data_IF_608697334986
#
_entry.id   IF_608697334986
#
_cell.length_a   1.000
_cell.length_b   1.000
_cell.length_c   1.000
_cell.angle_alpha   90.00
_cell.angle_beta   90.00
_cell.angle_gamma   90.00
#
_symmetry.space_group_name_H-M   'P 1'
#
loop_
_entity.id
_entity.type
_entity.pdbx_description
1 polymer ?
#
# COMPACT_ATOMS: atom_id res chain seq x y z
N UNK A 1 7.24 -6.49 42.63
CA UNK A 1 6.81 -7.38 41.88
C UNK A 1 8.02 -8.22 41.11
N UNK A 2 8.65 -9.16 41.82
CA UNK A 2 9.17 -10.61 41.50
C UNK A 2 8.25 -11.76 41.41
N UNK A 3 8.40 -12.07 40.28
CA UNK A 3 7.10 -13.01 40.13
C UNK A 3 7.46 -13.38 38.31
N UNK A 4 8.31 -12.74 37.51
CA UNK A 4 8.73 -12.67 36.38
C UNK A 4 9.91 -13.39 35.78
N UNK A 5 9.69 -14.96 36.11
CA UNK A 5 9.64 -15.97 34.87
C UNK A 5 11.35 -16.35 35.26
N UNK A 6 11.50 -17.27 35.78
CA UNK A 6 11.59 -18.75 35.54
C UNK A 6 11.51 -19.71 34.64
N UNK A 7 10.91 -18.59 33.60
CA UNK A 7 10.72 -19.93 31.78
C UNK A 7 11.82 -19.71 31.08
N UNK A 8 11.65 -21.22 30.47
CA UNK A 8 13.04 -21.38 29.73
C UNK A 8 12.71 -20.78 27.95
N UNK A 9 13.84 -20.13 28.17
CA UNK A 9 13.46 -19.29 26.65
C UNK A 9 12.95 -19.90 25.45
N UNK A 10 12.17 -19.98 24.67
CA UNK A 10 11.44 -21.25 23.42
C UNK A 10 12.44 -22.14 23.14
N UNK A 11 12.98 -23.18 23.02
CA UNK A 11 13.93 -23.83 21.86
C UNK A 11 12.89 -25.41 22.09
N UNK A 12 13.75 -26.09 21.29
CA UNK A 12 13.72 -27.21 20.73
C UNK A 12 15.13 -28.15 20.44
N UNK A 13 15.86 -28.54 21.02
CA UNK A 13 16.90 -28.90 21.08
C UNK A 13 16.85 -30.25 20.12
N UNK A 14 16.15 -31.10 19.81
CA UNK A 14 15.89 -32.28 19.16
C UNK A 14 15.32 -31.49 17.77
N UNK A 15 14.45 -30.91 17.46
CA UNK A 15 14.20 -30.83 16.61
C UNK A 15 15.04 -29.81 15.80
N UNK A 16 15.83 -29.31 16.22
CA UNK A 16 17.03 -28.52 15.48
C UNK A 16 18.47 -29.56 15.22
N UNK A 17 18.97 -30.16 15.66
CA UNK A 17 19.69 -31.62 15.60
C UNK A 17 18.63 -32.35 14.76
N UNK A 18 17.73 -32.72 14.61
CA UNK A 18 16.91 -33.52 13.60
C UNK A 18 17.15 -32.90 12.30
N UNK A 19 16.99 -31.29 11.94
CA UNK A 19 16.99 -30.51 11.29
C UNK A 19 18.53 -31.13 10.49
N UNK A 20 19.22 -30.93 11.27
CA UNK A 20 21.16 -30.92 11.18
C UNK A 20 21.72 -32.28 10.44
N UNK A 21 20.91 -33.28 11.08
CA UNK A 21 20.98 -34.64 10.91
C UNK A 21 20.10 -35.17 10.01
N UNK A 22 19.02 -34.81 9.31
CA UNK A 22 18.59 -34.51 8.26
C UNK A 22 19.73 -34.31 6.89
N UNK A 23 20.43 -33.16 7.02
CA UNK A 23 21.06 -32.53 5.97
C UNK A 23 22.65 -33.42 5.54
N UNK A 24 22.78 -34.04 7.07
CA UNK A 24 23.70 -35.53 6.59
C UNK A 24 23.48 -36.64 5.97
N UNK A 25 22.12 -36.82 5.91
CA UNK A 25 21.76 -38.23 5.19
C UNK A 25 21.17 -37.71 3.82
N UNK A 26 20.53 -36.61 3.56
CA UNK A 26 20.32 -36.13 2.25
C UNK A 26 20.39 -34.73 2.55
N UNK A 27 22.18 -34.47 1.44
CA UNK A 27 22.40 -33.21 1.23
C UNK A 27 21.53 -32.13 0.83
N UNK A 28 20.35 -32.33 0.06
CA UNK A 28 19.94 -31.65 -0.76
C UNK A 28 18.58 -31.37 0.36
N UNK A 29 18.55 -31.89 1.71
CA UNK A 29 17.93 -31.71 2.56
C UNK A 29 18.08 -29.74 3.14
N UNK A 30 19.49 -29.77 2.74
CA UNK A 30 19.83 -27.85 3.01
C UNK A 30 18.72 -27.30 2.64
N UNK A 31 18.51 -27.17 1.29
CA UNK A 31 17.74 -26.33 0.33
C UNK A 31 15.96 -26.42 1.16
N UNK A 32 15.62 -27.30 1.33
CA UNK A 32 14.33 -26.91 2.18
C UNK A 32 14.46 -26.54 3.41
N UNK A 33 15.34 -27.09 4.20
CA UNK A 33 16.04 -26.42 5.44
C UNK A 33 16.15 -24.97 5.14
N UNK A 34 16.75 -24.27 4.48
CA UNK A 34 17.35 -22.91 4.25
C UNK A 34 15.98 -22.30 3.80
N UNK A 35 15.29 -22.61 2.78
CA UNK A 35 13.90 -21.94 2.79
C UNK A 35 12.68 -21.24 4.10
N UNK A 36 13.58 -21.93 4.81
CA UNK A 36 12.63 -21.95 6.22
C UNK A 36 13.29 -21.36 7.22
N UNK A 37 14.76 -21.75 7.52
CA UNK A 37 15.70 -21.22 8.87
C UNK A 37 16.45 -20.68 8.19
N UNK A 38 17.31 -19.61 9.03
CA UNK A 38 18.20 -19.15 9.05
C UNK A 38 19.50 -19.58 10.35
N UNK A 39 20.48 -19.23 9.95
CA UNK A 39 21.62 -19.82 10.92
C UNK A 39 20.97 -19.19 12.97
N UNK A 40 20.76 -17.99 12.64
CA UNK A 40 19.95 -17.23 13.88
C UNK A 40 18.82 -17.86 14.63
N UNK A 41 17.83 -18.84 13.81
CA UNK A 41 16.80 -19.56 14.34
C UNK A 41 17.19 -20.39 15.15
N UNK A 42 18.12 -21.19 15.14
CA UNK A 42 18.85 -22.02 16.05
C UNK A 42 19.06 -21.18 17.54
N UNK A 43 18.64 -22.32 18.19
CA UNK A 43 18.85 -21.91 19.75
C UNK A 43 20.27 -22.04 20.44
N UNK A 44 20.74 -23.52 19.88
CA UNK A 44 22.18 -23.87 20.68
C UNK A 44 22.83 -22.99 19.63
N UNK A 45 24.04 -22.61 20.20
CA UNK A 45 25.17 -22.07 19.71
C UNK A 45 26.01 -22.91 18.83
N UNK A 46 26.40 -24.33 18.95
CA UNK A 46 26.88 -25.12 18.22
C UNK A 46 25.86 -25.59 17.09
N UNK A 47 24.65 -25.11 17.06
CA UNK A 47 23.62 -26.01 15.88
C UNK A 47 23.64 -24.73 15.20
N UNK A 48 23.80 -23.61 15.42
CA UNK A 48 23.70 -22.26 14.54
C UNK A 48 25.10 -22.14 13.26
N UNK A 49 26.54 -22.50 14.07
CA UNK A 49 27.86 -22.63 13.71
C UNK A 49 27.41 -23.94 12.73
N UNK A 50 26.85 -25.18 13.05
CA UNK A 50 26.88 -25.89 12.11
C UNK A 50 25.98 -25.69 10.76
N UNK A 51 24.98 -24.87 11.10
CA UNK A 51 24.35 -24.63 9.98
C UNK A 51 24.69 -24.04 9.21
N UNK A 52 25.47 -22.71 9.81
CA UNK A 52 26.14 -21.65 9.04
C UNK A 52 27.29 -22.48 8.12
N UNK A 53 28.11 -23.40 8.53
CA UNK A 53 29.14 -24.14 7.42
C UNK A 53 28.43 -25.08 6.65
N UNK A 54 27.62 -25.52 6.86
CA UNK A 54 26.64 -26.38 5.78
C UNK A 54 26.37 -25.10 4.60
N UNK A 55 25.72 -24.54 5.12
CA UNK A 55 25.49 -23.27 4.42
C UNK A 55 26.51 -22.75 3.12
N UNK A 56 27.37 -22.60 4.00
CA UNK A 56 28.75 -22.20 3.16
C UNK A 56 29.63 -23.31 2.23
N UNK A 57 28.97 -24.93 2.46
CA UNK A 57 29.44 -26.03 2.02
C UNK A 57 28.81 -25.70 0.40
N UNK A 58 27.30 -25.39 1.08
CA UNK A 58 26.33 -25.92 0.03
C UNK A 58 26.88 -24.65 -0.80
N UNK A 59 26.38 -23.32 -0.90
CA UNK A 59 27.21 -22.48 -1.45
C UNK A 59 28.40 -22.57 -2.72
N UNK A 60 28.92 -23.55 -2.53
CA UNK A 60 30.57 -23.86 -3.27
C UNK A 60 30.52 -25.17 -4.22
N UNK A 61 28.80 -25.64 -4.04
CA UNK A 61 28.19 -27.09 -4.34
C UNK A 61 28.98 -28.22 -4.19
N UNK A 62 29.75 -27.82 -2.98
CA UNK A 62 30.79 -29.31 -2.36
C UNK A 62 29.32 -30.25 -1.39
N UNK A 63 29.71 -31.50 -1.63
CA UNK A 63 28.98 -32.21 -0.67
C UNK A 63 28.84 -32.31 0.81
N UNK A 64 28.09 -32.18 1.25
CA UNK A 64 27.72 -31.92 2.89
C UNK A 64 28.14 -33.22 3.62
N UNK A 65 29.17 -33.80 4.55
CA UNK A 65 29.53 -34.85 5.22
C UNK A 65 29.98 -34.18 6.48
N UNK A 66 30.04 -35.61 7.29
CA UNK A 66 30.89 -35.33 8.75
C UNK A 66 32.51 -34.86 8.27
N UNK A 67 33.12 -34.97 6.90
CA UNK A 67 34.24 -34.91 6.61
C UNK A 67 34.48 -33.36 6.38
N UNK A 68 33.40 -33.31 5.41
CA UNK A 68 33.81 -32.07 4.66
C UNK A 68 33.32 -30.73 5.89
N UNK A 69 32.33 -31.00 6.63
CA UNK A 69 31.92 -30.36 7.62
C UNK A 69 32.80 -29.95 8.71
N UNK A 70 33.82 -30.94 9.16
CA UNK A 70 34.91 -30.74 9.80
C UNK A 70 36.20 -30.09 9.35
N UNK A 71 36.03 -30.02 8.38
CA UNK A 71 37.42 -29.32 7.60
C UNK A 71 36.88 -27.98 7.33
N UNK A 72 35.57 -27.60 6.94
CA UNK A 72 35.03 -26.32 7.07
C UNK A 72 35.29 -26.03 8.55
N UNK A 73 34.98 -26.40 9.48
CA UNK A 73 34.74 -26.10 10.57
C UNK A 73 36.44 -25.96 11.50
N UNK A 74 37.20 -26.18 10.86
CA UNK A 74 39.20 -26.17 11.24
C UNK A 74 39.20 -25.24 10.16
N UNK A 75 39.00 -24.87 9.26
CA UNK A 75 39.29 -23.66 8.33
C UNK A 75 39.31 -22.87 9.22
N UNK A 76 37.86 -22.33 9.73
CA UNK A 76 37.18 -21.45 10.93
C UNK A 76 37.85 -21.01 12.30
N UNK A 77 38.35 -22.19 12.51
CA UNK A 77 38.55 -22.06 14.21
C UNK A 77 37.67 -22.48 14.61
N UNK A 78 36.49 -22.96 14.65
CA UNK A 78 35.17 -23.43 15.28
C UNK A 78 35.02 -24.93 16.14
N UNK A 79 35.73 -25.49 15.82
CA UNK A 79 35.76 -27.05 16.43
C UNK A 79 35.42 -26.92 17.55
N UNK A 80 36.27 -25.91 18.41
CA UNK A 80 35.99 -26.20 20.28
C UNK A 80 34.64 -25.75 20.60
N UNK A 81 34.22 -24.88 20.21
CA UNK A 81 32.88 -23.74 20.05
C UNK A 81 31.31 -24.75 20.03
N UNK A 82 31.72 -25.90 19.06
CA UNK A 82 30.21 -26.56 18.71
C UNK A 82 30.73 -28.11 19.83
N UNK A 83 31.90 -28.04 20.58
CA UNK A 83 32.73 -28.94 21.72
C UNK A 83 32.88 -30.29 21.02
N UNK A 84 33.62 -29.96 20.02
CA UNK A 84 34.35 -31.05 19.34
C UNK A 84 33.95 -32.01 18.27
N UNK A 85 34.68 -32.77 17.50
CA UNK A 85 34.13 -33.20 16.55
C UNK A 85 33.12 -34.45 16.88
N UNK A 86 33.03 -35.12 18.45
CA UNK A 86 32.31 -35.89 18.44
C UNK A 86 30.72 -35.50 18.58
N UNK A 87 30.49 -34.19 18.47
CA UNK A 87 29.19 -33.16 18.26
C UNK A 87 28.44 -33.47 16.98
N UNK A 88 29.79 -33.47 15.68
CA UNK A 88 29.02 -34.04 14.63
C UNK A 88 28.77 -35.38 14.14
N UNK A 89 29.52 -36.20 14.69
CA UNK A 89 28.80 -37.62 15.17
C UNK A 89 27.72 -38.12 15.19
N UNK A 90 27.99 -37.36 16.63
CA UNK A 90 26.16 -37.25 17.28
C UNK A 90 24.88 -36.54 16.71
N UNK A 91 25.35 -35.45 15.74
CA UNK A 91 24.17 -34.72 15.04
C UNK A 91 23.94 -35.72 13.62
N UNK A 92 24.73 -36.77 13.22
CA UNK A 92 24.56 -37.27 12.11
C UNK A 92 24.08 -38.83 12.33
N UNK A 93 23.31 -38.87 13.61
CA UNK A 93 22.73 -40.36 13.89
C UNK A 93 21.53 -39.58 14.65
N UNK A 94 21.05 -38.18 14.43
CA UNK A 94 20.27 -37.52 15.59
C UNK A 94 18.41 -37.70 14.54
N UNK A 95 18.70 -38.52 13.43
CA UNK A 95 17.25 -38.47 12.85
C UNK A 95 17.59 -39.85 12.15
N UNK A 96 16.58 -40.44 11.44
CA UNK A 96 16.42 -41.68 10.98
C UNK A 96 16.39 -41.61 9.63
N UNK A 97 15.73 -40.41 8.88
CA UNK A 97 15.38 -39.95 8.02
C UNK A 97 15.10 -38.22 7.76
N UNK A 98 15.94 -37.74 6.23
CA UNK A 98 15.58 -36.74 6.32
C UNK A 98 14.18 -36.50 5.63
N UNK A 99 13.06 -37.75 5.06
CA UNK A 99 12.27 -36.61 4.74
C UNK A 99 11.09 -35.71 5.46
N UNK A 100 11.45 -35.99 6.51
CA UNK A 100 10.94 -34.95 7.43
C UNK A 100 11.40 -33.59 7.95
N UNK A 101 12.53 -33.57 6.75
CA UNK A 101 13.34 -31.78 7.29
C UNK A 101 12.36 -30.77 7.31
N UNK A 102 11.42 -30.28 6.37
CA UNK A 102 10.69 -29.34 6.34
C UNK A 102 9.76 -29.16 8.11
N UNK A 103 9.07 -30.53 8.20
CA UNK A 103 8.85 -30.15 9.74
C UNK A 103 9.54 -29.98 10.92
N UNK A 104 10.51 -30.64 10.62
CA UNK A 104 11.44 -30.08 11.87
C UNK A 104 12.01 -28.69 12.21
N UNK A 105 11.95 -27.88 10.82
CA UNK A 105 12.53 -26.95 10.54
C UNK A 105 11.36 -25.86 10.65
N UNK A 106 10.47 -26.40 10.52
CA UNK A 106 8.87 -25.71 11.08
C UNK A 106 8.95 -25.39 12.46
N UNK A 107 9.04 -26.22 12.93
CA UNK A 107 9.32 -26.44 14.90
C UNK A 107 10.27 -25.43 15.30
N UNK A 108 11.69 -25.68 14.74
CA UNK A 108 12.09 -24.90 14.82
C UNK A 108 12.15 -23.28 14.76
N UNK A 109 11.88 -22.67 13.63
CA UNK A 109 11.38 -21.10 13.05
C UNK A 109 10.18 -20.82 13.78
N UNK A 110 9.07 -21.76 14.78
CA UNK A 110 8.11 -21.10 15.06
C UNK A 110 8.47 -20.88 16.34
N UNK A 111 9.59 -21.91 16.92
CA UNK A 111 10.57 -21.57 18.30
C UNK A 111 11.23 -19.94 18.19
N UNK A 112 11.98 -20.07 17.11
CA UNK A 112 12.70 -18.48 16.92
C UNK A 112 11.55 -17.48 16.87
N UNK A 113 10.55 -17.40 16.07
CA UNK A 113 10.05 -16.70 16.30
C UNK A 113 9.42 -15.96 17.33
N UNK A 114 9.03 -16.99 18.25
CA UNK A 114 8.58 -16.78 20.18
C UNK A 114 9.98 -16.30 21.02
N UNK A 115 10.97 -16.22 20.33
CA UNK A 115 12.42 -15.48 20.89
C UNK A 115 12.36 -14.36 20.55
N UNK A 116 12.08 -13.78 19.59
CA UNK A 116 12.19 -12.84 18.57
C UNK A 116 10.86 -11.67 19.14
N UNK A 117 10.04 -12.15 19.52
CA UNK A 117 9.02 -11.74 20.30
C UNK A 117 9.41 -11.39 21.67
N UNK A 118 9.35 -12.37 22.16
CA UNK A 118 10.03 -12.02 23.69
C UNK A 118 11.52 -11.08 23.87
N UNK A 119 12.19 -11.18 23.24
CA UNK A 119 13.44 -10.12 22.77
C UNK A 119 12.54 -8.84 22.47
N UNK A 120 12.03 -8.79 21.24
CA UNK A 120 11.28 -7.61 20.92
C UNK A 120 10.68 -6.89 22.09
N UNK A 121 9.83 -7.22 22.72
CA UNK A 121 8.93 -7.22 24.42
C UNK A 121 10.07 -6.82 25.02
N UNK A 122 11.08 -7.24 25.44
CA UNK A 122 11.65 -6.69 26.55
C UNK A 122 12.53 -5.31 26.41
N UNK A 123 13.22 -5.27 24.82
CA UNK A 123 13.64 -4.30 24.34
C UNK A 123 12.55 -2.35 24.58
N UNK A 124 11.18 -3.42 23.97
CA UNK A 124 9.89 -2.19 24.30
C UNK A 124 10.06 -1.65 25.63
N UNK A 125 10.03 -2.54 26.32
CA UNK A 125 10.08 -1.99 28.27
C UNK A 125 11.25 -1.41 28.15
N UNK A 126 12.42 -1.63 28.07
CA UNK A 126 13.84 -0.87 27.97
C UNK A 126 13.63 0.32 27.88
N UNK A 127 12.96 0.82 26.38
CA UNK A 127 12.40 2.06 25.58
C UNK A 127 11.60 2.86 26.41
N UNK A 128 10.38 2.29 27.02
CA UNK A 128 9.63 2.34 27.50
C UNK A 128 9.49 3.31 29.41
N UNK A 129 11.07 2.29 30.01
CA UNK A 129 11.42 2.93 30.97
C UNK A 129 12.13 3.77 30.91
N UNK A 130 13.27 3.60 30.13
CA UNK A 130 14.15 4.87 29.91
C UNK A 130 13.86 6.04 29.16
N UNK A 131 12.65 6.45 28.90
CA UNK A 131 11.75 7.45 28.92
C UNK A 131 12.37 8.59 28.50
N UNK A 132 13.23 8.68 27.01
CA UNK A 132 14.04 9.80 27.03
C UNK A 132 13.57 10.53 25.45
N UNK A 133 12.66 9.85 24.95
CA UNK A 133 11.62 10.18 23.66
C UNK A 133 10.55 10.59 23.73
N UNK A 134 9.22 11.28 22.96
CA UNK A 134 8.09 11.53 22.98
C UNK A 134 7.31 10.36 23.21
N UNK A 135 6.15 10.30 24.18
CA UNK A 135 5.48 9.15 24.24
C UNK A 135 5.07 8.86 22.38
N UNK A 136 5.04 9.70 21.99
CA UNK A 136 4.07 8.93 20.93
C UNK A 136 5.32 8.47 19.65
N UNK A 137 6.76 9.26 19.76
CA UNK A 137 7.98 8.23 19.10
C UNK A 137 7.92 6.74 19.59
N UNK A 138 7.69 6.50 21.07
CA UNK A 138 8.31 5.21 21.67
C UNK A 138 6.71 4.31 21.46
N UNK A 139 5.88 4.59 21.25
CA UNK A 139 4.70 4.17 20.35
C UNK A 139 4.92 3.21 19.10
N UNK A 140 4.96 4.41 18.27
CA UNK A 140 5.29 4.17 16.58
C UNK A 140 6.47 3.37 16.58
N UNK A 141 7.89 3.31 17.36
CA UNK A 141 9.05 2.46 17.40
C UNK A 141 8.83 0.77 17.79
N UNK A 142 7.98 0.95 18.91
CA UNK A 142 7.29 -0.23 19.69
C UNK A 142 6.42 -1.12 18.97
N UNK A 143 5.38 -0.20 17.96
CA UNK A 143 4.68 -1.22 16.86
C UNK A 143 5.69 -1.32 15.81
N UNK A 144 6.62 -0.81 15.09
CA UNK A 144 7.24 -0.82 14.19
C UNK A 144 8.42 -2.31 14.38
N UNK A 145 8.97 -2.36 15.68
CA UNK A 145 9.36 -3.46 16.12
C UNK A 145 8.63 -4.97 16.28
N UNK A 146 7.29 -4.71 16.83
CA UNK A 146 6.47 -6.12 16.56
C UNK A 146 6.12 -6.26 15.46
N UNK A 147 5.85 -5.52 14.32
CA UNK A 147 5.20 -5.44 12.89
C UNK A 147 6.72 -6.32 12.14
N UNK A 148 7.84 -5.72 12.82
CA UNK A 148 9.11 -6.88 12.37
C UNK A 148 9.22 -7.78 12.27
N UNK A 149 8.47 -8.85 13.49
CA UNK A 149 8.74 -9.87 14.26
C UNK A 149 7.61 -10.97 13.10
N UNK A 150 6.91 -9.76 13.10
CA UNK A 150 5.86 -10.08 11.94
C UNK A 150 5.70 -10.42 10.73
N UNK A 151 6.84 -9.35 9.78
CA UNK A 151 7.21 -9.49 8.77
C UNK A 151 8.26 -10.62 7.97
N UNK A 152 9.28 -11.27 9.39
CA UNK A 152 10.00 -12.29 9.02
C UNK A 152 9.56 -13.06 8.44
N UNK A 153 8.03 -13.82 9.38
CA UNK A 153 7.22 -14.79 8.79
C UNK A 153 6.51 -14.93 7.08
N UNK A 154 6.91 -13.86 6.50
CA UNK A 154 5.97 -13.12 5.24
C UNK A 154 7.38 -13.05 4.42
N UNK A 155 8.31 -14.03 4.67
CA UNK A 155 9.66 -13.86 3.46
C UNK A 155 8.93 -14.38 2.50
N UNK A 156 8.89 -14.14 1.58
CA UNK A 156 7.72 -14.44 0.37
C UNK A 156 9.23 -15.40 -0.73
N UNK A 157 8.91 -16.71 -0.63
CA UNK A 157 10.14 -17.61 -1.73
C UNK A 157 9.02 -17.56 -2.85
N UNK A 158 9.79 -17.71 -3.90
CA UNK A 158 9.46 -18.34 -5.78
C UNK A 158 8.10 -19.02 -4.90
N UNK A 159 7.39 -17.90 -5.79
CA UNK A 159 6.05 -18.84 -5.92
C UNK A 159 6.23 -19.77 -7.19
N UNK A 160 5.19 -21.01 -7.06
CA UNK A 160 5.58 -21.94 -8.11
C UNK A 160 4.54 -21.40 -9.20
N UNK A 161 4.75 -21.57 -10.64
CA UNK A 161 4.20 -21.05 -12.00
C UNK A 161 2.53 -21.77 -11.52
N UNK A 162 2.91 -23.09 -11.62
CA UNK A 162 1.66 -24.10 -11.22
C UNK A 162 0.41 -23.52 -10.43
N UNK A 163 1.33 -23.09 -9.13
CA UNK A 163 -0.10 -22.21 -8.10
C UNK A 163 -0.16 -21.07 -8.56
N UNK A 164 0.53 -20.09 -9.26
CA UNK A 164 0.81 -18.90 -9.77
C UNK A 164 -0.96 -18.96 -10.90
N UNK A 165 -0.60 -20.56 -12.04
CA UNK A 165 -1.17 -20.28 -13.06
C UNK A 165 -2.86 -20.98 -12.47
N UNK A 166 -3.02 -21.24 -11.37
CA UNK A 166 -4.39 -22.11 -10.57
C UNK A 166 -5.03 -20.59 -10.67
N UNK A 167 -4.51 -20.10 -9.73
CA UNK A 167 -5.38 -18.91 -9.03
C UNK A 167 -5.73 -17.47 -10.55
N UNK A 168 -4.61 -17.77 -11.00
CA UNK A 168 -4.48 -16.87 -12.26
C UNK A 168 -5.68 -17.02 -13.36
N UNK A 169 -6.11 -18.82 -13.41
CA UNK A 169 -7.49 -19.19 -14.03
C UNK A 169 -8.59 -18.82 -13.35
N UNK A 170 -8.24 -19.02 -12.03
CA UNK A 170 -9.68 -18.93 -10.94
C UNK A 170 -10.27 -17.58 -11.29
N UNK A 171 -8.82 -16.46 -11.41
CA UNK A 171 -9.85 -15.01 -11.87
C UNK A 171 -10.19 -14.68 -12.79
N UNK A 172 -9.81 -15.43 -14.13
CA UNK A 172 -9.77 -15.16 -15.47
C UNK A 172 -11.60 -15.73 -15.28
N UNK A 173 -11.91 -16.84 -14.77
CA UNK A 173 -12.98 -17.71 -14.82
C UNK A 173 -14.08 -17.12 -14.44
N UNK A 174 -13.85 -16.26 -12.83
CA UNK A 174 -14.29 -15.35 -12.84
C UNK A 174 -14.86 -13.87 -12.87
N UNK A 175 -14.68 -13.63 -14.35
CA UNK A 175 -14.98 -12.60 -15.09
C UNK A 175 -16.17 -12.70 -15.46
N UNK A 176 -17.37 -12.09 -15.08
CA UNK A 176 -18.49 -12.27 -16.00
C UNK A 176 -18.57 -11.88 -17.29
N UNK A 177 -19.29 -13.09 -18.02
CA UNK A 177 -19.36 -13.29 -19.54
C UNK A 177 -20.81 -11.70 -19.91
N UNK A 178 -20.48 -10.96 -19.55
CA UNK A 178 -21.79 -10.10 -19.46
C UNK A 178 -21.53 -8.49 -20.50
N UNK A 179 -20.45 -8.85 -20.78
CA UNK A 179 -19.86 -7.67 -21.12
C UNK A 179 -19.42 -6.63 -21.10
N UNK A 180 -19.43 -6.83 -19.44
CA UNK A 180 -18.38 -5.58 -18.81
C UNK A 180 -17.29 -5.89 -19.30
N UNK A 181 -16.51 -4.82 -19.36
CA UNK A 181 -15.38 -4.65 -19.77
C UNK A 181 -14.16 -4.54 -18.44
N UNK A 182 -15.11 -4.05 -16.99
CA UNK A 182 -14.48 -3.61 -16.04
C UNK A 182 -14.14 -4.67 -14.78
N UNK A 183 -13.17 -5.18 -14.81
CA UNK A 183 -12.39 -5.99 -13.80
C UNK A 183 -12.29 -5.58 -12.62
N UNK A 184 -11.85 -4.39 -12.63
CA UNK A 184 -10.97 -3.76 -11.28
C UNK A 184 -12.65 -2.88 -10.64
N UNK A 185 -12.09 -2.17 -9.87
CA UNK A 185 -13.44 -1.15 -9.01
C UNK A 185 -13.34 0.11 -9.81
N UNK A 186 -14.89 0.13 -9.97
CA UNK A 186 -15.62 1.15 -11.17
C UNK A 186 -14.94 2.26 -10.20
N UNK A 187 -14.53 3.44 -11.14
CA UNK A 187 -14.76 4.95 -10.89
C UNK A 187 -15.80 5.28 -10.60
N UNK A 188 -16.95 5.31 -11.62
CA UNK A 188 -18.02 5.52 -12.03
C UNK A 188 -18.05 6.37 -13.23
N UNK A 189 -17.11 6.41 -14.36
CA UNK A 189 -16.97 7.44 -15.13
C UNK A 189 -16.56 6.03 -16.40
N UNK A 190 -17.73 6.05 -17.10
CA UNK A 190 -17.65 5.01 -17.89
C UNK A 190 -16.78 4.90 -18.96
N UNK A 191 -16.22 5.65 -19.51
CA UNK A 191 -15.11 5.96 -20.58
C UNK A 191 -13.35 5.83 -19.75
N UNK A 192 -13.34 6.54 -18.63
CA UNK A 192 -12.23 6.38 -17.82
C UNK A 192 -12.17 4.58 -17.47
N UNK A 193 -13.56 4.09 -16.92
CA UNK A 193 -13.36 2.80 -16.94
C UNK A 193 -13.12 1.77 -18.00
N UNK A 194 -13.34 1.89 -19.00
CA UNK A 194 -13.26 1.07 -20.40
C UNK A 194 -11.55 1.37 -20.53
N UNK A 195 -11.09 2.60 -20.21
CA UNK A 195 -9.43 2.73 -20.53
C UNK A 195 -8.68 2.28 -19.68
N UNK A 196 -9.18 2.27 -18.26
CA UNK A 196 -8.48 1.35 -16.97
C UNK A 196 -8.55 0.27 -16.87
N UNK A 197 -9.95 -0.43 -17.07
CA UNK A 197 -10.72 -1.56 -16.74
C UNK A 197 -11.24 -1.67 -15.70
N UNK A 198 -11.51 -0.36 -14.79
CA UNK A 198 -11.48 -0.23 -13.19
C UNK A 198 -10.39 -0.04 -12.27
N UNK A 199 -10.60 0.38 -11.70
CA UNK A 199 -8.84 0.33 -10.72
C UNK A 199 -8.77 -0.60 -10.21
N UNK A 200 -7.57 -1.48 -10.40
CA UNK A 200 -6.95 -3.12 -10.09
C UNK A 200 -6.11 -2.83 -8.29
N UNK A 201 -6.63 -3.95 -7.94
CA UNK A 201 -5.67 -4.16 -6.43
C UNK A 201 -4.06 -4.01 -6.68
N UNK A 202 -3.61 -3.82 -5.92
CA UNK A 202 -2.02 -3.37 -5.72
C UNK A 202 -1.66 -2.59 -6.40
N UNK A 203 -2.84 -1.34 -7.49
CA UNK A 203 -2.58 -0.17 -8.00
C UNK A 203 -2.09 1.40 -6.85
N UNK A 204 -1.52 2.02 -7.57
CA UNK A 204 -0.65 3.22 -6.72
C UNK A 204 -1.55 4.02 -8.22
N UNK A 205 -2.44 5.27 -7.96
CA UNK A 205 -3.19 5.72 -8.82
C UNK A 205 -2.70 7.33 -8.45
N UNK A 206 -2.42 8.07 -9.23
CA UNK A 206 -1.70 9.43 -9.05
C UNK A 206 -2.56 10.38 -10.05
N UNK A 207 -3.43 11.07 -8.99
CA UNK A 207 -4.40 12.17 -9.84
C UNK A 207 -3.64 13.65 -9.29
N UNK A 208 -3.19 14.15 -10.65
CA UNK A 208 -2.37 15.73 -10.15
C UNK A 208 -3.71 16.75 -11.02
N UNK A 209 -3.71 17.78 -10.45
CA UNK A 209 -4.11 19.25 -11.15
C UNK A 209 -3.41 20.36 -10.48
N UNK A 210 -3.49 21.41 -10.69
CA UNK A 210 -3.65 22.63 -10.65
C UNK A 210 -4.69 22.76 -9.40
N UNK A 211 -4.34 23.70 -7.96
CA UNK A 211 -5.51 24.20 -7.51
C UNK A 211 -6.82 24.89 -8.52
N UNK A 212 -7.96 24.57 -7.74
CA UNK A 212 -9.41 24.78 -8.50
C UNK A 212 -9.76 24.37 -9.71
N UNK A 213 -8.83 23.40 -10.10
CA UNK A 213 -9.61 22.54 -11.00
C UNK A 213 -10.62 21.36 -10.98
N UNK A 214 -10.65 21.44 -9.48
CA UNK A 214 -11.48 19.93 -9.35
C UNK A 214 -11.32 18.97 -8.46
N UNK A 215 -9.50 18.40 -8.65
CA UNK A 215 -8.97 17.33 -7.98
C UNK A 215 -9.73 16.65 -6.90
N UNK A 216 -9.81 17.68 -5.79
CA UNK A 216 -10.75 16.96 -4.69
C UNK A 216 -12.17 15.90 -5.01
N UNK A 217 -13.27 16.94 -5.77
CA UNK A 217 -14.06 17.05 -6.50
C UNK A 217 -14.30 15.87 -7.13
N UNK A 218 -13.40 15.28 -8.02
CA UNK A 218 -13.01 14.17 -8.55
C UNK A 218 -12.68 12.84 -7.72
N UNK A 219 -12.15 13.43 -6.96
CA UNK A 219 -11.92 11.88 -5.89
C UNK A 219 -13.33 11.41 -4.60
N UNK A 220 -13.62 12.57 -4.71
CA UNK A 220 -14.74 12.42 -4.27
C UNK A 220 -15.83 11.78 -4.60
N UNK A 221 -16.20 12.24 -6.33
CA UNK A 221 -17.15 11.41 -6.84
C UNK A 221 -16.72 10.04 -6.98
N UNK A 222 -15.46 9.63 -7.33
CA UNK A 222 -15.06 8.28 -7.13
C UNK A 222 -15.43 7.50 -5.37
N UNK A 223 -15.12 8.34 -4.93
CA UNK A 223 -15.13 7.79 -3.59
C UNK A 223 -16.75 7.48 -3.06
N UNK A 224 -17.62 8.34 -3.37
CA UNK A 224 -18.93 8.20 -3.35
C UNK A 224 -19.78 7.32 -4.48
N UNK A 225 -18.85 7.32 -5.21
CA UNK A 225 -19.56 5.78 -6.12
C UNK A 225 -19.30 4.62 -5.58
N UNK A 226 -17.85 4.62 -5.41
CA UNK A 226 -17.67 3.32 -4.63
C UNK A 226 -18.49 3.32 -3.39
N UNK A 227 -18.61 4.13 -2.89
CA UNK A 227 -19.32 3.86 -1.40
C UNK A 227 -21.14 3.62 -1.65
N UNK A 228 -21.60 3.58 -2.90
CA UNK A 228 -22.96 3.81 -3.12
C UNK A 228 -24.01 2.66 -3.77
N UNK A 229 -22.20 2.28 -4.71
CA UNK A 229 -22.82 1.32 -5.80
C UNK A 229 -22.11 -0.01 -5.54
N UNK A 230 -20.85 0.07 -4.75
CA UNK A 230 -20.61 -1.49 -4.13
C UNK A 230 -20.67 -1.45 -2.87
N UNK A 231 -20.23 -2.69 -2.46
CA UNK A 231 -20.04 -3.00 -1.15
C UNK A 231 -18.54 -3.17 -0.45
N UNK A 232 -18.12 -2.07 -1.08
CA UNK A 232 -16.85 -1.85 -0.65
C UNK A 232 -16.45 -0.84 0.75
N UNK A 233 -15.90 -0.90 1.54
CA UNK A 233 -15.21 0.20 2.60
C UNK A 233 -13.91 1.04 2.06
N UNK A 234 -14.92 2.67 1.34
CA UNK A 234 -13.30 3.42 1.41
C UNK A 234 -13.16 4.23 2.74
N UNK A 235 -11.80 4.21 2.24
CA UNK A 235 -10.56 5.17 3.52
C UNK A 235 -10.53 6.86 3.41
N UNK A 236 -10.70 7.70 3.22
CA UNK A 236 -9.89 8.85 3.08
C UNK A 236 -9.59 9.72 4.37
N UNK A 237 -8.22 10.10 3.61
CA UNK A 237 -7.50 11.13 4.42
C UNK A 237 -7.42 12.27 3.67
N UNK A 238 -8.03 13.03 4.31
CA UNK A 238 -8.00 14.80 4.15
C UNK A 238 -7.13 15.40 4.31
N UNK A 239 -6.04 15.94 4.40
CA UNK A 239 -4.90 16.65 4.83
C UNK A 239 -5.11 18.21 4.37
N UNK A 240 -6.10 18.75 3.50
CA UNK A 240 -6.07 19.78 3.23
C UNK A 240 -7.69 20.60 3.63
N UNK A 241 -8.48 19.45 3.99
CA UNK A 241 -10.04 19.63 4.07
C UNK A 241 -10.46 19.31 5.36
N UNK A 242 -11.52 19.95 6.25
CA UNK A 242 -11.59 19.48 7.50
C UNK A 242 -12.97 17.65 6.99
N UNK A 243 -13.48 17.47 7.34
CA UNK A 243 -14.36 16.26 7.63
C UNK A 243 -16.07 16.97 7.02
N UNK A 244 -15.92 17.68 7.81
CA UNK A 244 -17.62 18.42 7.38
C UNK A 244 -17.51 19.26 6.34
N UNK A 245 -16.72 19.83 5.86
CA UNK A 245 -16.31 20.31 4.19
C UNK A 245 -16.54 19.33 3.05
N UNK A 246 -15.82 18.11 3.63
CA UNK A 246 -16.14 17.29 2.64
C UNK A 246 -17.51 16.73 2.41
N UNK A 247 -17.90 16.59 3.28
CA UNK A 247 -19.74 15.66 3.64
C UNK A 247 -20.44 16.87 2.84
N UNK A 248 -20.04 18.27 3.28
CA UNK A 248 -21.23 18.92 2.32
C UNK A 248 -20.92 19.02 0.99
N UNK A 249 -19.48 18.82 0.05
CA UNK A 249 -20.00 18.68 -1.26
C UNK A 249 -20.79 17.23 -1.71
N UNK A 250 -19.80 16.44 -0.55
CA UNK A 250 -20.80 14.71 -1.15
C UNK A 250 -22.15 15.29 -1.52
N UNK A 251 -23.15 15.82 -0.10
CA UNK A 251 -23.79 16.09 -0.25
C UNK A 251 -24.73 17.30 -1.65
N UNK A 252 -23.49 17.98 -1.45
CA UNK A 252 -24.10 18.80 -3.12
C UNK A 252 -24.09 17.69 -4.55
N UNK A 253 -23.05 17.14 -4.26
CA UNK A 253 -22.88 16.05 -5.72
C UNK A 253 -24.32 15.50 -5.92
N UNK A 254 -24.38 14.54 -4.62
CA UNK A 254 -25.95 13.38 -4.72
C UNK A 254 -26.65 13.68 -4.77
N UNK A 255 -26.99 15.53 -3.51
CA UNK A 255 -28.22 15.87 -4.29
C UNK A 255 -28.70 16.65 -5.01
N UNK A 256 -27.58 17.41 -5.87
CA UNK A 256 -27.97 17.95 -7.25
C UNK A 256 -28.33 19.10 -6.33
N UNK A 257 -27.51 20.17 -5.57
CA UNK A 257 -27.71 20.93 -4.56
C UNK A 257 -26.67 22.01 -4.60
N UNK A 258 -27.11 23.23 -4.65
CA UNK A 258 -25.70 24.39 -4.93
C UNK A 258 -25.07 24.38 -3.78
N UNK A 259 -23.95 24.29 -3.79
CA UNK A 259 -23.11 24.24 -2.45
C UNK A 259 -23.10 25.83 -2.05
N UNK A 260 -22.98 26.83 -2.52
CA UNK A 260 -23.44 27.96 -2.33
C UNK A 260 -24.24 28.08 -0.89
N UNK A 261 -25.77 27.45 -1.59
CA UNK A 261 -27.03 27.50 -0.92
C UNK A 261 -26.50 26.34 0.77
N UNK A 262 -26.28 25.47 0.22
CA UNK A 262 -25.70 24.61 1.47
C UNK A 262 -24.74 25.56 2.69
N UNK A 263 -23.43 26.31 1.68
CA UNK A 263 -22.86 26.57 2.54
C UNK A 263 -23.17 28.17 3.41
N UNK A 264 -24.37 28.67 2.87
CA UNK A 264 -25.32 29.84 3.54
C UNK A 264 -26.65 29.25 4.15
N UNK A 265 -26.96 28.20 4.20
CA UNK A 265 -28.02 28.17 4.76
C UNK A 265 -29.28 28.41 3.96
N UNK A 266 -29.12 28.82 3.07
CA UNK A 266 -30.28 29.36 2.06
C UNK A 266 -31.00 28.36 0.90
N UNK A 267 -31.50 27.26 1.85
CA UNK A 267 -31.75 26.40 1.07
C UNK A 267 -33.45 26.66 0.51
N UNK A 268 -33.66 26.29 -0.46
CA UNK A 268 -35.47 25.93 -0.95
C UNK A 268 -36.07 24.79 -0.06
N UNK A 269 -37.12 24.79 -0.06
CA UNK A 269 -37.83 23.74 0.01
C UNK A 269 -37.53 22.50 -0.50
N UNK A 270 -37.35 22.55 -1.88
CA UNK A 270 -37.14 21.14 -2.96
C UNK A 270 -35.57 20.93 -2.76
N UNK A 271 -34.61 21.40 -1.90
CA UNK A 271 -33.33 21.68 -2.00
C UNK A 271 -33.18 21.02 -0.45
N UNK A 272 -34.32 21.17 0.61
CA UNK A 272 -34.62 20.49 1.46
C UNK A 272 -34.70 19.17 1.52
N UNK A 273 -35.66 18.52 0.75
CA UNK A 273 -35.73 17.59 0.34
C UNK A 273 -34.78 16.43 -0.55
N UNK A 274 -34.55 17.28 -1.42
CA UNK A 274 -33.17 16.48 -1.94
C UNK A 274 -31.96 16.11 -0.96
N UNK A 275 -31.89 17.23 -0.38
CA UNK A 275 -30.89 17.08 1.22
C UNK A 275 -30.66 15.77 1.96
N UNK A 276 -32.25 15.70 2.35
CA UNK A 276 -32.53 14.67 3.01
C UNK A 276 -32.71 13.15 2.61
N UNK A 277 -32.83 13.29 1.66
CA UNK A 277 -32.70 11.89 0.29
C UNK A 277 -30.71 11.55 0.10
N UNK A 278 -30.57 12.76 -0.05
CA UNK A 278 -29.15 12.72 -0.07
C UNK A 278 -28.08 12.10 1.21
N UNK A 279 -28.52 12.74 2.33
CA UNK A 279 -28.12 12.12 3.70
C UNK A 279 -28.13 10.85 4.18
N UNK A 280 -29.23 10.40 3.70
CA UNK A 280 -29.87 9.45 3.75
C UNK A 280 -29.52 8.24 3.20
N UNK A 281 -28.68 8.35 1.41
CA UNK A 281 -27.64 7.96 0.57
C UNK A 281 -26.56 7.43 1.23
N UNK A 282 -25.79 8.43 1.56
CA UNK A 282 -24.68 8.96 2.31
C UNK A 282 -24.17 8.05 3.49
N UNK A 283 -25.33 7.93 4.18
CA UNK A 283 -25.84 7.29 6.10
C UNK A 283 -25.40 6.14 5.63
N UNK A 284 -25.84 5.60 4.81
CA UNK A 284 -25.88 3.98 4.16
C UNK A 284 -24.45 3.54 3.14
N UNK A 285 -23.28 4.57 3.17
CA UNK A 285 -22.59 4.05 2.78
C UNK A 285 -20.97 3.83 4.11
N UNK A 286 -20.10 2.76 3.48
CA UNK A 286 -18.98 2.82 4.51
C UNK A 286 -17.76 3.02 3.83
N UNK A 287 -17.99 5.00 3.87
CA UNK A 287 -17.09 5.82 3.85
C UNK A 287 -16.41 6.11 5.25
N UNK A 288 -15.28 6.42 5.16
CA UNK A 288 -14.58 6.85 6.24
C UNK A 288 -13.63 7.78 6.37
N UNK A 289 -13.74 8.98 6.72
CA UNK A 289 -12.82 10.31 6.57
C UNK A 289 -11.52 10.20 8.06
N UNK A 290 -10.79 10.89 7.32
CA UNK A 290 -9.84 11.25 8.72
C UNK A 290 -9.47 12.28 8.30
N UNK A 291 -9.21 13.29 8.87
CA UNK A 291 -9.04 14.56 8.63
C UNK A 291 -7.98 15.35 9.79
N UNK A 292 -6.91 14.76 9.99
CA UNK A 292 -5.87 14.28 11.00
C UNK A 292 -5.03 15.57 10.07
N UNK A 293 -4.62 16.91 10.54
CA UNK A 293 -3.33 17.53 10.42
C UNK A 293 -1.86 16.88 10.08
N UNK A 294 -1.20 17.12 9.22
CA UNK A 294 0.11 16.85 9.19
C UNK A 294 0.38 15.14 9.58
N UNK A 295 -0.43 14.48 9.18
CA UNK A 295 -0.44 13.05 9.45
C UNK A 295 1.11 12.53 9.17
N UNK A 296 1.84 11.11 10.03
CA UNK A 296 2.68 10.76 9.33
C UNK A 296 2.37 9.30 8.91
N UNK A 297 3.10 9.07 7.35
CA UNK A 297 2.82 7.43 6.80
C UNK A 297 2.74 6.66 7.36
N UNK A 298 2.82 6.18 8.69
CA UNK A 298 2.89 5.45 9.77
C UNK A 298 1.68 5.51 10.06
N UNK A 299 1.08 6.51 10.65
CA UNK A 299 -0.20 6.89 10.83
C UNK A 299 -1.21 6.22 10.19
N UNK A 300 -1.16 6.78 8.95
CA UNK A 300 -1.93 6.30 7.52
C UNK A 300 -2.23 4.72 7.47
N UNK A 301 -0.91 4.32 7.04
CA UNK A 301 -0.85 2.99 7.79
C UNK A 301 -1.55 2.22 8.56
N UNK A 302 -1.23 2.48 9.93
CA UNK A 302 -1.98 2.01 11.00
C UNK A 302 -3.66 1.63 10.92
N UNK A 303 -3.99 2.99 10.67
CA UNK A 303 -5.22 3.87 10.48
C UNK A 303 -6.10 2.41 9.37
N UNK A 304 -5.37 2.55 7.79
CA UNK A 304 -6.02 1.73 6.85
C UNK A 304 -5.34 0.16 7.62
N UNK A 305 -4.86 -0.53 8.13
CA UNK A 305 -4.60 -1.51 8.63
C UNK A 305 -5.99 -2.04 9.51
N UNK A 306 -6.07 -0.97 10.53
CA UNK A 306 -7.26 -1.22 11.27
C UNK A 306 -8.61 -1.09 10.88
N UNK A 307 -8.48 -0.20 9.82
CA UNK A 307 -10.22 -0.41 9.34
C UNK A 307 -10.33 -1.75 8.29
N UNK A 308 -9.34 -2.00 7.39
CA UNK A 308 -9.27 -2.91 6.64
C UNK A 308 -9.69 -4.37 7.57
N UNK A 309 -8.71 -4.48 8.64
CA UNK A 309 -9.15 -6.09 9.83
C UNK A 309 -10.96 -5.64 10.42
N UNK A 310 -11.36 -4.34 10.33
CA UNK A 310 -12.46 -4.10 11.40
C UNK A 310 -13.46 -4.61 10.40
N UNK A 311 -13.29 -3.93 9.32
CA UNK A 311 -14.27 -4.23 7.96
C UNK A 311 -14.26 -5.27 7.10
N UNK A 312 -13.22 -5.66 6.65
CA UNK A 312 -12.97 -6.85 5.79
C UNK A 312 -13.28 -6.74 4.55
N UNK A 313 -13.55 -5.45 4.26
CA UNK A 313 -14.15 -4.94 2.82
C UNK A 313 -13.54 -4.04 2.32
N UNK A 314 -12.17 -3.43 3.15
CA UNK A 314 -11.88 -1.84 2.34
C UNK A 314 -11.51 -2.64 1.05
N UNK A 315 -11.93 -1.29 0.35
CA UNK A 315 -11.46 -1.43 -1.34
C UNK A 315 -11.42 -0.60 -2.16
N UNK A 316 -10.58 0.75 -1.15
CA UNK A 316 -10.34 1.99 -1.84
C UNK A 316 -9.52 2.62 -0.88
N UNK A 317 -8.53 3.62 -1.23
CA UNK A 317 -7.69 4.41 -0.10
C UNK A 317 -7.78 5.53 -0.79
N UNK A 318 -8.07 6.89 -0.35
CA UNK A 318 -8.06 8.62 -1.02
C UNK A 318 -7.09 8.64 -0.07
N UNK A 319 -6.46 9.89 -0.75
CA UNK A 319 -5.16 10.64 -0.02
C UNK A 319 -5.47 12.25 -0.56
N UNK A 320 -5.70 13.30 0.02
CA UNK A 320 -5.82 15.05 -0.92
C UNK A 320 -5.13 15.47 0.23
N UNK A 321 -4.25 15.76 0.55
CA UNK A 321 -2.87 15.40 -1.02
C UNK A 321 -1.30 14.96 -0.29
N UNK A 322 -0.82 14.11 -1.01
CA UNK A 322 0.10 13.68 -0.76
C UNK A 322 1.27 14.47 -0.20
N UNK A 323 1.23 15.54 -0.70
CA UNK A 323 2.24 16.76 -0.40
C UNK A 323 2.32 17.39 1.02
N UNK A 324 1.28 17.29 1.71
CA UNK A 324 1.42 17.40 3.35
C UNK A 324 1.22 15.93 4.43
N UNK A 325 1.89 14.84 3.58
CA UNK A 325 1.81 14.07 4.65
C UNK A 325 3.32 14.36 4.96
N UNK A 326 3.53 14.28 6.49
CA UNK A 326 5.08 14.42 7.22
C UNK A 326 5.67 13.33 6.67
N UNK A 327 6.94 13.20 6.25
CA UNK A 327 7.87 11.97 5.79
C UNK A 327 8.94 12.05 6.60
N UNK A 328 9.71 10.91 6.23
CA UNK A 328 10.71 10.96 7.27
C UNK A 328 11.78 12.11 6.81
N UNK A 329 12.52 12.49 8.34
CA UNK A 329 13.75 13.70 8.03
C UNK A 329 14.26 13.47 6.51
N UNK A 330 14.73 14.31 5.90
CA UNK A 330 15.50 14.13 4.91
C UNK A 330 16.38 15.13 4.48
N UNK A 331 17.24 15.46 3.84
CA UNK A 331 17.92 16.43 2.92
C UNK A 331 17.21 17.51 1.91
N UNK A 332 16.44 16.70 1.34
CA UNK A 332 14.88 17.63 0.47
C UNK A 332 13.66 17.37 0.32
N UNK A 333 13.20 18.05 0.01
CA UNK A 333 11.57 17.38 -0.24
C UNK A 333 11.38 16.60 -1.17
N UNK A 334 11.98 16.66 -2.26
CA UNK A 334 12.08 15.18 -3.35
C UNK A 334 12.53 14.11 -2.61
N UNK A 335 13.55 14.04 -1.79
CA UNK A 335 13.29 12.49 -1.40
C UNK A 335 12.49 12.17 -0.57
N UNK A 336 11.58 13.22 0.45
CA UNK A 336 10.42 13.05 1.25
C UNK A 336 9.36 12.28 0.43
N UNK A 337 9.37 13.06 -0.34
CA UNK A 337 8.11 13.18 -1.74
C UNK A 337 8.46 10.90 -2.20
N UNK A 338 9.08 11.39 -2.77
CA UNK A 338 10.25 10.14 -2.93
C UNK A 338 9.82 8.57 -2.04
N UNK A 339 10.07 9.31 -0.72
CA UNK A 339 9.88 7.81 0.20
C UNK A 339 8.51 8.04 0.36
N UNK A 340 7.51 8.80 0.26
CA UNK A 340 6.08 8.70 0.64
C UNK A 340 5.25 8.03 -0.64
N UNK A 341 5.74 8.23 -1.82
CA UNK A 341 5.61 7.36 -2.93
C UNK A 341 5.75 5.98 -2.45
N UNK A 342 7.00 5.75 -2.24
CA UNK A 342 7.33 4.17 -2.39
C UNK A 342 6.61 3.55 -1.45
N UNK A 343 6.27 4.23 -0.04
CA UNK A 343 5.59 4.05 1.04
C UNK A 343 4.02 3.54 0.61
N UNK A 344 2.96 4.42 -0.07
CA UNK A 344 1.85 4.64 -0.27
C UNK A 344 2.01 3.39 -1.51
N UNK A 345 3.20 2.49 -2.41
CA UNK A 345 2.68 1.72 -3.40
C UNK A 345 2.66 0.44 -2.69
N UNK A 346 3.61 0.29 -1.00
CA UNK A 346 4.04 -0.92 -0.52
C UNK A 346 2.36 -0.94 0.28
N UNK A 347 2.09 0.54 0.73
CA UNK A 347 0.37 0.15 1.49
C UNK A 347 -0.49 -0.44 0.29
N UNK A 348 -0.88 0.06 -0.59
CA UNK A 348 -1.74 -0.72 -1.90
C UNK A 348 -1.33 -1.97 -1.52
N UNK A 349 -0.16 -2.36 -1.70
CA UNK A 349 0.60 -4.02 -2.54
C UNK A 349 0.22 -4.38 -0.79
N UNK A 350 0.09 -3.93 0.44
CA UNK A 350 -0.04 -4.72 1.42
C UNK A 350 -1.29 -5.23 1.58
N UNK A 351 -2.27 -4.27 1.23
CA UNK A 351 -3.96 -4.07 1.64
C UNK A 351 -4.43 -5.26 0.73
N UNK A 352 -3.86 -5.60 -0.20
CA UNK A 352 -4.41 -5.45 -1.90
C UNK A 352 -5.88 -4.72 -2.37
N UNK A 353 -5.42 -3.49 -2.26
CA UNK A 353 -6.27 -2.17 -2.74
C UNK A 353 -5.84 -1.42 -3.25
N UNK A 354 -6.64 -0.60 -4.42
CA UNK A 354 -6.43 0.63 -5.12
C UNK A 354 -5.84 1.84 -4.40
N UNK A 355 -4.89 2.76 -4.51
CA UNK A 355 -4.71 3.83 -3.99
C UNK A 355 -4.81 5.10 -4.50
N UNK A 356 -5.39 5.65 -4.56
CA UNK A 356 -5.95 6.75 -5.24
C UNK A 356 -4.87 8.44 -4.11
N UNK A 357 -3.70 8.80 -4.72
CA UNK A 357 -2.90 9.66 -4.02
C UNK A 357 -3.18 10.93 -4.77
N UNK A 358 -3.72 12.48 -4.32
CA UNK A 358 -4.08 13.22 -4.79
C UNK A 358 -2.28 14.49 -4.85
N UNK A 359 -1.70 14.95 -6.18
CA UNK A 359 -0.85 15.61 -6.20
C UNK A 359 -0.80 17.01 -6.78
N UNK A 360 -0.58 17.85 -6.47
CA UNK A 360 -0.25 19.12 -7.03
C UNK A 360 0.39 19.54 -7.96
N UNK A 361 0.43 19.90 -9.09
CA UNK A 361 1.41 20.23 -10.52
C UNK A 361 2.06 21.82 -9.96
N UNK A 362 2.81 21.42 -10.21
CA UNK A 362 4.08 22.59 -10.62
C UNK A 362 3.07 24.05 -11.33
N UNK A 363 3.58 24.76 -10.65
CA UNK A 363 3.24 26.32 -11.67
C UNK A 363 3.61 26.80 -12.83
N UNK A 364 4.77 25.88 -13.14
CA UNK A 364 5.40 25.74 -14.55
C UNK A 364 4.99 25.68 -15.52
N UNK A 365 3.63 24.59 -15.32
CA UNK A 365 2.70 24.20 -16.33
C UNK A 365 1.88 25.69 -17.02
N UNK A 366 1.39 26.58 -15.99
CA UNK A 366 1.22 27.73 -16.33
C UNK A 366 1.66 28.89 -17.51
N UNK A 367 3.26 28.97 -17.27
CA UNK A 367 4.31 29.50 -18.44
C UNK A 367 4.11 29.15 -19.83
N UNK A 368 4.04 27.71 -20.24
CA UNK A 368 3.65 27.26 -21.31
C UNK A 368 3.01 27.40 -22.31
N UNK A 369 3.31 27.46 -23.46
CA UNK A 369 1.87 27.99 -24.76
C UNK A 369 0.77 27.20 -24.46
N UNK A 370 1.00 25.51 -24.67
CA UNK A 370 0.05 24.59 -24.73
C UNK A 370 0.23 24.24 -22.65
N UNK A 371 -0.88 24.33 -22.28
CA UNK A 371 -1.23 24.24 -20.45
C UNK A 371 -1.23 23.07 -20.39
N UNK A 372 -1.83 22.02 -21.16
CA UNK A 372 -1.93 20.63 -21.03
C UNK A 372 -0.29 20.02 -19.81
N UNK A 373 -1.06 19.38 -19.02
CA UNK A 373 -0.09 19.16 -17.73
C UNK A 373 0.55 17.67 -18.42
N UNK A 374 1.89 17.64 -18.28
CA UNK A 374 2.76 16.11 -18.70
C UNK A 374 3.25 15.87 -17.43
N UNK A 375 4.32 14.87 -17.48
CA UNK A 375 4.52 14.00 -16.06
C UNK A 375 5.52 14.70 -15.16
N UNK A 376 6.51 15.99 -15.89
CA UNK A 376 7.31 16.84 -15.72
C UNK A 376 7.07 17.53 -15.03
N UNK A 377 5.80 17.89 -15.05
CA UNK A 377 4.88 18.75 -14.32
C UNK A 377 4.53 18.30 -12.37
N UNK A 378 4.78 17.23 -12.42
CA UNK A 378 4.09 16.96 -11.59
C UNK A 378 5.38 17.65 -10.11
N UNK A 379 5.59 17.79 -9.15
CA UNK A 379 6.75 18.59 -8.33
C UNK A 379 7.41 17.77 -7.86
N UNK A 380 8.77 17.91 -7.66
CA UNK A 380 9.77 16.92 -7.35
C UNK A 380 9.50 15.06 -7.66
N UNK A 381 8.86 15.02 -9.46
CA UNK A 381 8.04 14.13 -9.81
C UNK A 381 9.19 12.96 -10.38
N UNK A 382 10.25 12.39 -10.10
CA UNK A 382 11.50 11.55 -10.82
C UNK A 382 10.82 10.19 -10.59
N UNK A 383 10.46 10.16 -9.13
CA UNK A 383 9.82 9.02 -8.02
C UNK A 383 8.65 8.65 -8.19
N UNK A 384 7.56 9.95 -8.34
CA UNK A 384 6.40 9.17 -8.86
C UNK A 384 5.71 8.55 -9.99
N UNK A 385 6.66 9.40 -10.56
CA UNK A 385 6.51 8.75 -11.63
C UNK A 385 6.84 7.08 -11.79
N UNK A 386 8.06 6.71 -11.15
CA UNK A 386 8.68 5.17 -11.31
C UNK A 386 7.37 4.60 -10.34
N UNK A 387 7.04 4.83 -9.17
CA UNK A 387 6.17 3.86 -8.27
C UNK A 387 4.76 3.91 -8.54
N UNK A 388 4.09 4.74 -9.23
CA UNK A 388 2.62 5.22 -9.75
C UNK A 388 2.49 4.02 -10.85
N UNK A 389 1.23 3.09 -11.00
CA UNK A 389 0.96 2.61 -11.71
C UNK A 389 -0.05 3.27 -13.08
N UNK A 390 -0.40 4.54 -12.65
CA UNK A 390 -1.47 5.02 -13.15
C UNK A 390 -1.09 6.50 -12.73
N UNK A 391 -1.00 7.64 -13.49
CA UNK A 391 -1.02 8.90 -14.17
C UNK A 391 -1.93 9.37 -14.65
N UNK A 392 -2.78 10.23 -13.68
CA UNK A 392 -3.84 10.88 -14.25
C UNK A 392 -3.43 12.49 -14.67
N UNK A 393 -3.79 13.52 -14.68
CA UNK A 393 -4.07 14.65 -14.64
C UNK A 393 -5.44 15.40 -15.48
N UNK A 394 -6.02 16.05 -14.39
CA UNK A 394 -6.92 17.23 -14.63
C UNK A 394 -6.68 18.21 -15.28
N UNK A 395 -7.57 18.39 -16.69
CA UNK A 395 -7.09 19.96 -17.43
C UNK A 395 -8.50 20.82 -17.77
N UNK A 396 -8.80 21.57 -17.54
CA UNK A 396 -9.95 22.38 -17.85
C UNK A 396 -9.40 23.51 -18.89
N UNK A 397 -9.93 23.95 -20.12
CA UNK A 397 -9.22 25.21 -20.66
C UNK A 397 -10.22 26.68 -19.80
N UNK A 398 -10.98 26.48 -20.15
CA UNK A 398 -11.90 27.61 -19.26
C UNK A 398 -11.08 28.38 -18.04
N UNK A 399 -10.47 27.03 -16.70
CA UNK A 399 -9.70 27.75 -15.95
C UNK A 399 -8.80 28.52 -16.72
N UNK A 400 -7.99 28.51 -17.58
CA UNK A 400 -6.55 29.14 -18.13
C UNK A 400 -7.16 29.99 -18.87
N UNK A 401 -8.06 30.31 -19.64
CA UNK A 401 -8.82 31.33 -20.22
C UNK A 401 -9.33 32.54 -19.01
N UNK A 402 -9.75 32.49 -18.43
CA UNK A 402 -10.26 33.22 -17.14
C UNK A 402 -9.11 34.31 -16.33
N UNK A 403 -8.02 33.94 -16.31
CA UNK A 403 -6.83 34.50 -16.05
C UNK A 403 -5.81 34.91 -17.05
N UNK A 404 -6.43 35.04 -18.52
CA UNK A 404 -6.05 36.08 -20.01
C UNK A 404 -6.87 37.36 -19.88
N UNK A 405 -7.90 37.00 -19.18
CA UNK A 405 -9.01 38.13 -19.16
C UNK A 405 -8.91 39.38 -18.55
N UNK A 406 -8.20 39.14 -17.25
CA UNK A 406 -8.27 40.51 -16.43
C UNK A 406 -6.62 41.32 -17.01
N UNK A 407 -6.18 40.53 -17.73
CA UNK A 407 -5.21 42.06 -18.31
C UNK A 407 -5.46 42.28 -19.83
N UNK A 408 -7.02 42.29 -20.57
CA UNK A 408 -6.78 42.46 -21.90
C UNK A 408 -7.92 42.93 -22.02
N UNK A 409 -8.03 44.39 -21.70
CA UNK A 409 -9.54 44.99 -22.05
C UNK A 409 -9.81 44.89 -23.79
N UNK A 410 -10.26 43.40 -24.09
CA UNK A 410 -10.76 43.42 -25.66
C UNK A 410 -12.11 42.71 -24.96
N UNK A 411 -13.36 42.91 -25.55
CA UNK A 411 -14.42 42.24 -26.03
C UNK A 411 -14.64 41.05 -26.41
N UNK A 412 -14.61 40.38 -25.64
CA UNK A 412 -14.33 38.66 -25.88
C UNK A 412 -15.84 38.25 -25.75
N UNK A 413 -16.59 37.90 -26.74
CA UNK A 413 -17.90 37.80 -26.56
C UNK A 413 -17.57 35.94 -25.63
N UNK A 414 -17.99 36.04 -24.01
CA UNK A 414 -18.27 34.86 -23.26
C UNK A 414 -18.28 34.03 -23.80
N UNK A 415 -17.90 32.86 -24.19
CA UNK A 415 -18.37 31.63 -24.73
C UNK A 415 -18.66 31.12 -23.70
N UNK A 416 -19.95 30.43 -23.15
CA UNK A 416 -20.65 29.68 -22.16
C UNK A 416 -19.36 28.90 -21.39
N UNK A 417 -19.04 28.66 -20.34
CA UNK A 417 -18.41 27.77 -19.39
C UNK A 417 -19.12 26.49 -19.44
N UNK A 418 -18.66 25.95 -20.54
CA UNK A 418 -19.56 24.54 -21.41
C UNK A 418 -19.06 23.16 -19.98
N UNK A 419 -17.75 23.76 -19.03
CA UNK A 419 -17.95 22.77 -17.60
C UNK A 419 -16.87 21.61 -18.35
N UNK A 420 -16.73 21.27 -19.63
CA UNK A 420 -15.57 20.09 -19.96
C UNK A 420 -14.49 20.46 -19.25
N UNK A 421 -14.09 18.80 -18.67
CA UNK A 421 -13.00 18.36 -17.73
C UNK A 421 -12.09 17.12 -18.75
N UNK A 422 -10.96 17.52 -19.45
CA UNK A 422 -9.81 16.23 -19.75
C UNK A 422 -9.47 15.72 -18.48
N UNK A 423 -9.59 14.06 -18.59
CA UNK A 423 -8.99 13.80 -17.68
C UNK A 423 -7.83 12.42 -18.45
N UNK A 424 -6.50 13.40 -18.45
CA UNK A 424 -5.58 13.10 -19.50
C UNK A 424 -4.88 11.70 -18.29
N UNK A 425 -4.94 10.87 -19.17
CA UNK A 425 -3.98 9.41 -18.35
C UNK A 425 -2.21 9.78 -19.44
N UNK A 426 -1.23 10.02 -18.90
CA UNK A 426 -0.53 9.88 -19.71
C UNK A 426 0.71 8.88 -18.99
N UNK A 427 0.43 8.09 -18.02
CA UNK A 427 0.81 6.55 -17.20
C UNK A 427 -0.20 5.94 -16.96
N UNK A 428 -0.31 4.94 -17.75
CA UNK A 428 -0.79 3.35 -17.64
C UNK A 428 0.18 1.94 -17.74
N UNK A 429 0.38 1.23 -16.38
CA UNK A 429 0.93 0.36 -16.77
C UNK A 429 0.49 -1.17 -17.20
N UNK A 430 -1.21 -1.07 -16.75
CA UNK A 430 -1.27 -2.15 -17.10
C UNK A 430 -2.94 -1.76 -18.54
N UNK A 431 -2.83 -0.88 -19.23
CA UNK A 431 -3.59 -0.51 -20.26
C UNK A 431 -3.23 0.52 -20.86
N UNK A 432 -4.10 0.99 -21.66
CA UNK A 432 -3.90 2.40 -22.63
C UNK A 432 -3.73 4.13 -22.36
N UNK A 433 -3.18 4.45 -22.76
CA UNK A 433 -3.09 6.13 -22.37
C UNK A 433 -3.94 6.89 -23.47
N UNK A 434 -4.47 7.53 -23.03
CA UNK A 434 -5.43 8.99 -23.81
C UNK A 434 -6.25 9.46 -23.30
N UNK A 435 -6.82 10.27 -23.28
CA UNK A 435 -7.69 11.51 -22.61
C UNK A 435 -9.19 11.39 -22.74
N UNK A 436 -10.14 11.37 -21.77
CA UNK A 436 -11.59 10.93 -21.38
C UNK A 436 -11.81 12.45 -21.06
N UNK A 437 -12.49 12.85 -21.51
CA UNK A 437 -13.72 14.26 -21.36
C UNK A 437 -15.01 14.06 -20.54
N UNK A 438 -14.64 14.96 -19.74
CA UNK A 438 -16.34 14.51 -18.73
C UNK A 438 -16.69 15.88 -18.28
N UNK A 439 -17.88 15.55 -17.56
CA UNK A 439 -18.48 17.55 -17.71
C UNK A 439 -18.60 17.95 -16.14
N UNK A 440 -17.73 18.91 -15.56
CA UNK A 440 -17.88 19.53 -14.64
C UNK A 440 -18.84 20.29 -13.68
N UNK A 441 -19.72 20.24 -13.21
CA UNK A 441 -20.93 21.00 -12.69
C UNK A 441 -20.06 21.73 -11.39
N UNK A 442 -19.73 23.01 -11.11
CA UNK A 442 -19.50 23.74 -10.22
C UNK A 442 -20.07 23.44 -9.18
N UNK A 443 -21.33 24.27 -9.15
CA UNK A 443 -22.30 24.64 -8.16
C UNK A 443 -22.20 23.40 -7.09
N UNK A 444 -22.94 22.11 -8.04
CA UNK A 444 -22.66 20.75 -7.57
C UNK A 444 -21.68 19.95 -6.96
N UNK A 445 -20.32 20.62 -7.22
CA UNK A 445 -19.20 20.00 -7.20
C UNK A 445 -19.11 18.66 -7.73
N UNK A 446 -19.72 18.48 -9.03
CA UNK A 446 -20.19 16.92 -9.66
C UNK A 446 -19.61 17.02 -10.95
N UNK A 447 -18.60 15.97 -10.89
CA UNK A 447 -18.46 15.44 -12.35
C UNK A 447 -19.38 14.19 -12.87
N UNK A 448 -19.78 14.39 -14.10
CA UNK A 448 -20.42 13.53 -15.30
C UNK A 448 -20.29 13.02 -16.30
N UNK A 449 -20.81 11.48 -16.75
CA UNK A 449 -20.38 11.45 -17.91
C UNK A 449 -20.64 12.37 -19.51
N UNK A 450 -19.96 12.43 -20.49
CA UNK A 450 -20.45 13.23 -21.61
C UNK A 450 -21.40 12.03 -22.35
N UNK A 451 -22.39 12.54 -22.85
CA UNK A 451 -23.24 11.66 -23.65
C UNK A 451 -23.05 12.57 -24.85
N UNK A 452 -22.71 11.20 -25.42
CA UNK A 452 -22.15 11.54 -26.85
C UNK A 452 -23.19 11.39 -28.05
N UNK A 453 -24.86 10.96 -27.26
CA UNK A 453 -25.58 10.79 -28.28
C UNK A 453 -26.47 11.54 -28.99
N UNK A 454 -26.27 12.37 -28.74
CA UNK A 454 -27.44 13.93 -29.17
C UNK A 454 -26.48 14.95 -29.96
N UNK A 455 -25.55 14.65 -31.09
CA UNK A 455 -24.89 14.88 -31.65
C UNK A 455 -24.62 14.73 -33.25
N UNK A 456 -25.99 13.50 -33.21
CA UNK A 456 -26.56 13.24 -34.90
C UNK A 456 -28.09 13.94 -35.04
N UNK A 457 -28.30 15.05 -34.83
CA UNK A 457 -29.72 15.75 -35.52
C UNK A 457 -29.36 16.77 -36.41
#
# INVERSE_FOLDING_TARGET
MDNVVSQQIPHDSEAEKAVLGAVFLDPEAIIDASDILQPDDFYEHANRIVFQAMLNISDREEVIDPVTLQDELKKNNQVDDIGGIAYVTELSMATPTAAHVTYYAKIVKRKAILRNLISTSQRIIQNAIEGSDDVTDILDDAESQIMGVSQDNASGGFKSIHDVLNTTMEEINSIPDDGNTVTGLPSGFSELDKMTTGFHDDELIILAARPGVGKTAFALNVAQFVGLKTDKTVAMFSLEMGAEQLVQRMLASEGLIDSQHLRTGQLTDEEWRKLVVAAGSLDNTSIYIDDTPGIKMSEIRAKARRLAKEKGNLGLIVIDYLQLIEGPRSESRQQEVSAISRQLKKLAKELHIPVIALSQLSRLVEQRQDKRPVLSDIRESGSIEQDADIVAFLYRDDYYRDERDEDDEGEVEAEEDNGEVEVIIEKNRSGTRGTVKLMFSKPYNRFSNLDYTHNEA
#
